data_IF_317185393071
#
_entry.id   IF_317185393071
#
_cell.length_a   1.000
_cell.length_b   1.000
_cell.length_c   1.000
_cell.angle_alpha   90.00
_cell.angle_beta   90.00
_cell.angle_gamma   90.00
#
_symmetry.space_group_name_H-M   'P 1'
#
loop_
_entity.id
_entity.type
_entity.pdbx_description
1 polymer ?
#
# COMPACT_ATOMS: atom_id res chain seq x y z
N UNK A 1 -18.47 -6.00 -22.88
CA UNK A 1 -17.27 -6.42 -21.67
C UNK A 1 -16.37 -5.45 -22.11
N UNK A 2 -15.87 -5.01 -23.28
CA UNK A 2 -14.84 -4.04 -23.79
C UNK A 2 -14.92 -2.78 -22.48
N UNK A 3 -15.89 -2.12 -22.53
CA UNK A 3 -16.03 -0.66 -22.04
C UNK A 3 -15.53 -0.92 -20.38
N UNK A 4 -16.15 -1.92 -19.41
CA UNK A 4 -15.60 -2.30 -18.47
C UNK A 4 -14.56 -2.03 -17.93
N UNK A 5 -13.95 -3.58 -18.89
CA UNK A 5 -12.21 -3.42 -18.41
C UNK A 5 -11.12 -2.10 -18.92
N UNK A 6 -12.21 -1.32 -19.68
CA UNK A 6 -11.19 0.37 -19.82
C UNK A 6 -11.80 0.92 -18.95
N UNK A 7 -12.54 1.41 -18.59
CA UNK A 7 -13.13 1.92 -16.90
C UNK A 7 -12.10 1.24 -15.71
N UNK A 8 -12.07 0.10 -15.51
CA UNK A 8 -11.20 -0.33 -14.43
C UNK A 8 -9.98 0.21 -14.74
N UNK A 9 -9.23 -0.06 -15.97
CA UNK A 9 -8.03 0.13 -16.62
C UNK A 9 -7.90 1.83 -16.15
N UNK A 10 -8.73 2.58 -16.19
CA UNK A 10 -8.92 4.07 -16.18
C UNK A 10 -8.92 4.80 -14.96
N UNK A 11 -9.34 4.12 -14.02
CA UNK A 11 -9.63 4.25 -12.72
C UNK A 11 -8.31 4.00 -12.12
N UNK A 12 -7.44 2.81 -12.43
CA UNK A 12 -6.41 2.20 -11.24
C UNK A 12 -5.24 3.21 -11.66
N UNK A 13 -4.19 3.56 -10.71
CA UNK A 13 -3.26 4.33 -10.69
C UNK A 13 -1.93 3.80 -11.57
N UNK A 14 -2.20 1.93 -10.82
CA UNK A 14 -1.26 1.48 -11.67
C UNK A 14 -2.16 -0.21 -11.30
N UNK A 15 -1.78 -1.28 -12.73
CA UNK A 15 -2.26 -2.33 -12.76
C UNK A 15 -1.09 -3.40 -12.76
N UNK A 16 -1.63 -4.57 -11.64
CA UNK A 16 -0.84 -5.31 -11.57
C UNK A 16 -1.45 -6.75 -12.02
N UNK A 17 -1.20 -7.83 -12.96
CA UNK A 17 -1.64 -9.42 -13.48
C UNK A 17 -0.90 -10.46 -12.46
N UNK A 18 -1.54 -10.93 -11.57
CA UNK A 18 -0.65 -12.14 -11.22
C UNK A 18 -0.69 -13.17 -11.94
N UNK A 19 -2.16 -13.76 -12.43
CA UNK A 19 -2.19 -14.81 -13.58
C UNK A 19 -3.07 -14.70 -14.33
N UNK A 20 -2.85 -14.86 -15.48
CA UNK A 20 -3.05 -14.52 -17.22
C UNK A 20 -3.00 -15.70 -17.86
N UNK A 21 -3.90 -16.48 -18.62
CA UNK A 21 -3.79 -17.65 -19.18
C UNK A 21 -3.29 -16.40 -20.87
N UNK A 22 -2.90 -16.88 -22.08
CA UNK A 22 -2.76 -16.53 -23.30
C UNK A 22 -4.35 -15.62 -23.83
N UNK A 23 -5.53 -16.20 -23.27
CA UNK A 23 -6.87 -15.68 -23.64
C UNK A 23 -7.62 -15.47 -22.56
N UNK A 24 -6.91 -14.41 -21.85
CA UNK A 24 -7.67 -14.48 -20.28
C UNK A 24 -7.94 -12.84 -20.50
N UNK A 25 -9.31 -12.66 -19.82
CA UNK A 25 -9.88 -11.33 -19.70
C UNK A 25 -8.93 -9.89 -19.23
N UNK A 26 -8.30 -10.71 -18.24
CA UNK A 26 -7.17 -9.56 -17.76
C UNK A 26 -6.32 -8.80 -18.77
N UNK A 27 -5.92 -9.63 -19.60
CA UNK A 27 -4.92 -9.39 -20.34
C UNK A 27 -5.60 -8.40 -21.50
N UNK A 28 -6.60 -7.89 -21.38
CA UNK A 28 -7.82 -6.25 -22.25
C UNK A 28 -7.33 -5.81 -21.15
N UNK A 29 -7.68 -5.24 -20.00
CA UNK A 29 -7.60 -4.22 -18.88
C UNK A 29 -6.27 -4.14 -18.84
N UNK A 30 -4.68 -5.44 -18.70
CA UNK A 30 -3.43 -4.59 -18.77
C UNK A 30 -3.16 -3.89 -20.07
N UNK A 31 -3.38 -4.04 -21.37
CA UNK A 31 -3.65 -3.60 -22.63
C UNK A 31 -4.38 -2.24 -22.83
N UNK A 32 -5.07 -1.99 -21.80
CA UNK A 32 -6.27 -0.56 -22.02
C UNK A 32 -5.03 -0.03 -20.96
N UNK A 33 -4.29 -0.57 -19.54
CA UNK A 33 -3.29 0.28 -18.91
C UNK A 33 -2.44 1.01 -19.56
N UNK A 34 -1.27 0.19 -20.43
CA UNK A 34 -0.61 0.21 -21.32
C UNK A 34 -1.19 1.33 -22.15
N UNK A 35 -1.98 0.96 -23.07
CA UNK A 35 -2.41 2.18 -24.07
C UNK A 35 -2.55 3.81 -23.41
N UNK A 36 -2.95 3.67 -22.06
CA UNK A 36 -3.18 4.84 -21.27
C UNK A 36 -2.32 5.69 -20.37
N UNK A 37 -0.77 4.67 -20.53
CA UNK A 37 0.50 5.54 -20.21
C UNK A 37 0.19 4.61 -18.45
N UNK A 38 -0.20 4.03 -18.07
CA UNK A 38 -0.50 3.52 -16.72
C UNK A 38 0.85 2.57 -16.53
N UNK A 39 1.08 2.75 -15.55
CA UNK A 39 2.23 1.81 -15.07
C UNK A 39 1.40 -0.02 -15.08
N UNK A 40 1.89 -0.72 -15.46
CA UNK A 40 1.99 -2.31 -15.65
C UNK A 40 3.10 -3.24 -14.92
N UNK A 41 2.70 -3.93 -14.27
CA UNK A 41 3.43 -4.89 -13.40
C UNK A 41 2.42 -6.44 -14.01
N UNK A 42 3.68 -7.19 -14.07
CA UNK A 42 3.17 -8.76 -14.21
C UNK A 42 3.87 -9.78 -12.59
N UNK A 43 3.07 -10.43 -12.36
CA UNK A 43 4.13 -11.34 -11.66
C UNK A 43 4.73 -12.25 -12.30
N UNK A 44 5.88 -12.66 -12.63
CA UNK A 44 6.13 -14.50 -12.99
C UNK A 44 5.79 -15.43 -12.51
N UNK A 45 5.42 -16.82 -13.09
CA UNK A 45 5.51 -18.17 -12.78
C UNK A 45 6.04 -18.96 -14.02
N UNK A 46 5.81 -20.13 -13.34
CA UNK A 46 6.68 -21.56 -13.99
C UNK A 46 5.97 -21.16 -15.77
N UNK A 47 7.10 -21.39 -16.81
CA UNK A 47 7.11 -21.76 -17.90
C UNK A 47 6.05 -23.01 -18.53
N UNK A 48 5.93 -24.31 -16.96
CA UNK A 48 5.24 -25.32 -17.82
C UNK A 48 3.56 -24.42 -17.65
N UNK A 49 3.43 -23.35 -16.27
CA UNK A 49 2.04 -22.81 -16.22
C UNK A 49 1.22 -22.64 -17.28
N UNK A 50 0.14 -23.02 -17.58
CA UNK A 50 -0.67 -22.06 -18.78
C UNK A 50 -1.13 -20.84 -18.00
N UNK A 51 -1.56 -20.88 -17.02
CA UNK A 51 -1.74 -19.50 -15.99
C UNK A 51 -0.79 -18.35 -16.08
N UNK A 52 0.29 -18.82 -16.55
CA UNK A 52 1.86 -17.27 -16.21
C UNK A 52 1.84 -17.13 -17.73
N UNK A 53 1.37 -17.78 -18.76
CA UNK A 53 1.86 -17.60 -20.53
C UNK A 53 1.80 -16.09 -20.88
N UNK A 54 0.24 -15.65 -20.34
CA UNK A 54 -0.29 -13.90 -20.13
C UNK A 54 0.67 -13.13 -19.22
N UNK A 55 1.01 -13.62 -18.19
CA UNK A 55 2.34 -13.00 -17.53
C UNK A 55 3.13 -12.63 -18.20
N UNK A 56 3.65 -13.18 -18.87
CA UNK A 56 5.29 -13.55 -19.47
C UNK A 56 5.03 -13.24 -20.93
N UNK A 57 3.96 -12.69 -21.31
CA UNK A 57 3.64 -12.20 -22.71
C UNK A 57 3.56 -10.19 -22.42
N UNK A 58 2.77 -9.86 -21.19
CA UNK A 58 2.68 -8.66 -20.56
C UNK A 58 3.88 -7.99 -20.31
N UNK A 59 4.90 -8.64 -19.77
CA UNK A 59 6.22 -8.43 -19.73
C UNK A 59 7.62 -8.28 -20.69
N UNK A 60 7.08 -9.22 -21.63
CA UNK A 60 7.90 -9.19 -23.18
C UNK A 60 7.22 -8.03 -24.18
N UNK A 61 6.17 -8.11 -24.15
CA UNK A 61 5.37 -7.55 -24.94
C UNK A 61 4.67 -5.46 -24.53
N UNK A 62 4.76 -5.78 -23.81
CA UNK A 62 3.86 -4.48 -23.11
C UNK A 62 4.65 -3.83 -21.55
N UNK A 63 6.02 -4.14 -22.18
CA UNK A 63 7.37 -3.48 -20.72
C UNK A 63 6.87 -3.62 -19.39
N UNK A 64 5.87 -4.56 -19.10
CA UNK A 64 5.54 -4.62 -17.89
C UNK A 64 6.57 -5.05 -16.94
N UNK A 65 6.93 -4.35 -16.04
CA UNK A 65 7.67 -4.67 -15.03
C UNK A 65 7.48 -5.76 -14.16
N UNK A 66 8.27 -6.55 -14.33
CA UNK A 66 8.48 -7.91 -13.75
C UNK A 66 8.41 -7.76 -11.72
N UNK A 67 7.29 -8.19 -11.12
CA UNK A 67 7.42 -7.85 -9.81
C UNK A 67 7.07 -9.14 -9.15
N UNK A 68 7.99 -9.57 -8.42
CA UNK A 68 7.50 -10.28 -7.08
C UNK A 68 8.06 -10.37 -5.90
N UNK A 69 7.64 -8.96 -5.39
CA UNK A 69 7.20 -9.06 -4.18
C UNK A 69 6.55 -7.34 -3.68
N UNK A 70 5.72 -7.22 -2.58
CA UNK A 70 5.02 -6.31 -2.82
C UNK A 70 5.20 -4.86 -3.06
N UNK A 71 6.70 -4.77 -2.32
CA UNK A 71 7.48 -3.49 -2.65
C UNK A 71 7.42 -2.86 -3.87
N UNK A 72 8.02 -3.95 -4.72
CA UNK A 72 7.90 -3.77 -6.41
C UNK A 72 6.30 -3.53 -7.19
N UNK A 73 5.69 -3.97 -6.23
CA UNK A 73 3.97 -3.23 -6.57
C UNK A 73 3.73 -1.91 -6.28
N UNK A 74 4.38 -1.67 -5.04
CA UNK A 74 3.87 -0.26 -4.26
C UNK A 74 4.80 0.77 -5.47
N UNK A 75 6.30 0.17 -5.75
CA UNK A 75 7.15 1.38 -6.92
C UNK A 75 6.07 1.11 -8.23
N UNK A 76 5.26 0.70 -8.79
CA UNK A 76 4.59 1.33 -9.96
C UNK A 76 3.57 2.78 -9.68
N UNK A 77 3.32 2.56 -8.41
CA UNK A 77 2.24 3.81 -8.35
C UNK A 77 3.38 5.27 -8.69
N UNK A 78 2.52 6.21 -9.51
CA UNK A 78 3.46 7.21 -9.32
C UNK A 78 4.05 7.72 -8.43
N UNK A 79 3.36 8.34 -7.39
CA UNK A 79 3.58 9.07 -6.09
C UNK A 79 3.78 7.89 -5.20
N UNK A 80 4.51 6.37 -5.14
CA UNK A 80 4.63 5.93 -4.25
C UNK A 80 6.11 6.20 -3.37
N UNK A 81 5.97 6.92 -2.24
CA UNK A 81 7.17 6.49 -1.39
C UNK A 81 7.69 5.32 -1.19
N UNK A 82 9.12 5.13 -1.81
CA UNK A 82 9.18 4.24 -1.80
C UNK A 82 9.76 3.32 -0.02
N UNK A 83 9.72 4.31 1.13
CA UNK A 83 9.32 4.12 2.53
C UNK A 83 7.98 3.53 2.63
N UNK A 84 6.83 3.49 2.13
CA UNK A 84 5.34 3.12 2.28
C UNK A 84 5.51 1.24 2.39
N UNK A 85 6.93 0.59 2.34
CA UNK A 85 6.94 -0.75 2.63
C UNK A 85 7.16 -0.89 3.99
N UNK A 86 6.43 -1.06 4.94
CA UNK A 86 6.36 -1.30 6.30
C UNK A 86 5.28 -2.95 5.83
N UNK A 87 6.34 -4.04 5.34
CA UNK A 87 6.19 -5.60 5.92
C UNK A 87 7.62 -6.10 7.12
N UNK A 88 7.08 -6.37 7.97
CA UNK A 88 7.99 -6.90 8.99
C UNK A 88 8.58 -7.59 8.50
N UNK A 89 9.83 -6.87 8.46
CA UNK A 89 11.52 -7.54 8.14
C UNK A 89 11.86 -8.52 9.50
N UNK A 90 11.51 -9.57 9.17
CA UNK A 90 12.73 -10.52 10.16
C UNK A 90 14.00 -10.14 10.08
N UNK A 91 14.46 -9.14 10.90
CA UNK A 91 15.93 -9.29 11.11
C UNK A 91 16.64 -7.94 10.90
N UNK A 92 16.74 -7.11 12.26
CA UNK A 92 17.99 -6.63 12.73
C UNK A 92 18.44 -4.78 12.16
N UNK A 93 18.21 -3.88 12.84
CA UNK A 93 18.36 -2.44 12.65
C UNK A 93 19.49 -1.52 11.93
N UNK A 94 19.61 -0.43 11.37
CA UNK A 94 20.41 1.07 11.57
C UNK A 94 19.52 1.50 10.29
N UNK A 95 19.82 3.32 10.34
CA UNK A 95 19.57 3.90 9.76
C UNK A 95 18.63 5.25 9.66
N UNK A 96 18.29 6.07 10.84
CA UNK A 96 17.88 7.40 10.74
C UNK A 96 17.76 8.22 9.77
N UNK A 97 16.90 8.55 9.21
CA UNK A 97 16.81 9.41 7.70
C UNK A 97 15.59 10.22 7.76
N UNK A 98 15.45 11.46 8.55
CA UNK A 98 14.26 11.51 8.56
C UNK A 98 13.39 12.45 7.06
N UNK A 99 12.05 12.22 7.17
CA UNK A 99 11.37 13.03 6.24
C UNK A 99 10.52 13.14 7.16
N UNK A 100 10.37 15.01 6.87
CA UNK A 100 9.26 15.55 7.66
C UNK A 100 7.64 15.04 7.58
N UNK A 101 7.01 14.61 8.14
CA UNK A 101 5.93 14.01 8.41
C UNK A 101 4.69 14.99 7.58
N UNK A 102 4.03 15.14 7.07
CA UNK A 102 2.73 15.39 6.63
C UNK A 102 1.89 15.56 8.40
N UNK A 103 1.77 16.43 9.05
CA UNK A 103 0.50 16.09 10.09
C UNK A 103 -0.29 15.84 10.12
N UNK A 104 -1.22 16.39 9.17
CA UNK A 104 -2.62 16.17 8.74
C UNK A 104 -2.64 14.62 8.57
N UNK A 105 -2.27 14.39 7.67
CA UNK A 105 -2.09 13.40 7.23
C UNK A 105 -2.18 12.02 8.54
N UNK A 106 -1.30 12.19 9.74
CA UNK A 106 -0.77 11.19 10.57
C UNK A 106 -1.90 11.33 11.55
N UNK A 107 -2.03 12.55 11.80
CA UNK A 107 -3.18 12.67 12.81
C UNK A 107 -4.47 11.88 12.31
N UNK A 108 -4.90 11.93 11.33
CA UNK A 108 -6.00 11.56 10.63
C UNK A 108 -6.02 9.78 11.14
N UNK A 109 -4.69 9.14 10.60
CA UNK A 109 -4.95 7.80 10.77
C UNK A 109 -4.49 7.59 12.29
N UNK A 110 -4.07 8.74 13.25
CA UNK A 110 -4.01 8.01 14.62
C UNK A 110 -5.77 8.07 14.97
N UNK A 111 -6.03 9.09 14.59
CA UNK A 111 -7.64 9.65 15.06
C UNK A 111 -7.96 7.88 14.33
N UNK A 112 -8.19 7.39 13.19
CA UNK A 112 -8.66 6.53 12.91
C UNK A 112 -8.33 4.91 13.59
N UNK A 113 -7.16 4.58 13.87
CA UNK A 113 -6.54 3.65 14.84
C UNK A 113 -7.14 3.72 16.02
N UNK A 114 -7.52 4.61 16.62
CA UNK A 114 -7.96 5.19 18.38
C UNK A 114 -9.56 4.17 18.21
N UNK A 115 -9.83 3.87 19.40
CA UNK A 115 -11.54 2.85 19.77
C UNK A 115 -12.02 4.29 20.62
N UNK A 116 -13.36 4.64 20.34
CA UNK A 116 -14.30 5.37 20.88
C UNK A 116 -14.58 4.92 21.86
N UNK A 117 -14.39 3.51 22.54
CA UNK A 117 -14.99 2.62 23.49
C UNK A 117 -13.92 2.31 24.68
N UNK A 118 -12.70 1.74 23.97
CA UNK A 118 -11.78 0.84 24.56
C UNK A 118 -10.39 1.41 24.60
N UNK A 119 -9.43 1.79 25.78
CA UNK A 119 -7.92 2.03 25.47
C UNK A 119 -7.14 1.09 24.46
N UNK A 120 -6.32 1.49 23.79
CA UNK A 120 -5.41 0.87 22.85
C UNK A 120 -3.74 0.99 23.68
N UNK A 121 -2.97 0.50 23.19
CA UNK A 121 -1.52 0.83 23.44
C UNK A 121 -0.86 1.29 22.37
N UNK A 122 0.30 2.36 22.32
CA UNK A 122 1.19 2.98 21.75
C UNK A 122 1.06 1.60 20.04
N UNK A 123 1.66 0.81 20.71
CA UNK A 123 1.99 -0.89 19.89
C UNK A 123 0.95 -1.10 18.69
N UNK A 124 -0.25 -0.93 19.52
CA UNK A 124 -1.30 -1.74 18.69
C UNK A 124 -1.69 -0.29 17.76
N UNK A 125 -1.67 0.81 17.93
CA UNK A 125 -1.94 2.17 17.43
C UNK A 125 -1.32 1.98 16.19
N UNK A 126 0.07 1.71 16.48
CA UNK A 126 1.01 1.82 15.06
C UNK A 126 0.93 0.68 14.27
N UNK A 127 -0.01 -0.20 14.60
CA UNK A 127 0.13 -1.58 14.08
C UNK A 127 -1.22 -1.02 12.98
N UNK A 128 -2.36 -0.31 13.83
CA UNK A 128 -3.28 -0.17 12.99
C UNK A 128 -3.44 0.94 11.66
N UNK A 129 -2.66 1.97 12.33
CA UNK A 129 -2.29 2.92 11.48
C UNK A 129 -1.59 2.74 10.36
N UNK A 130 -0.87 1.95 10.70
CA UNK A 130 0.42 1.78 9.30
C UNK A 130 2.03 2.53 10.02
N UNK A 131 1.98 3.39 10.99
CA UNK A 131 2.56 4.01 11.30
C UNK A 131 3.76 4.07 12.32
N UNK A 132 5.14 4.46 12.20
CA UNK A 132 5.85 3.87 13.41
C UNK A 132 5.95 4.26 14.87
N UNK A 133 5.66 3.66 15.73
CA UNK A 133 5.52 3.50 17.10
C UNK A 133 6.77 4.68 17.63
N UNK A 134 7.77 6.08 17.01
CA UNK A 134 8.28 6.89 17.55
C UNK A 134 6.77 8.07 17.06
N UNK A 135 6.46 7.83 15.40
CA UNK A 135 5.44 9.01 14.85
C UNK A 135 4.34 8.83 15.92
N UNK A 136 3.82 7.49 16.11
CA UNK A 136 2.12 7.95 16.74
C UNK A 136 2.64 8.33 18.05
N UNK A 137 3.50 8.04 18.82
CA UNK A 137 3.95 8.53 20.06
C UNK A 137 3.98 9.94 19.79
N UNK A 138 4.78 10.66 19.05
CA UNK A 138 4.90 11.93 19.04
C UNK A 138 3.23 12.66 18.38
N UNK A 139 2.28 12.07 17.59
CA UNK A 139 1.14 12.57 17.49
C UNK A 139 0.29 12.26 18.28
N UNK A 140 0.50 11.41 19.32
CA UNK A 140 -0.43 11.12 20.68
C UNK A 140 0.24 12.38 21.56
N UNK A 141 1.31 12.64 21.30
CA UNK A 141 1.63 13.78 22.72
C UNK A 141 0.91 14.84 21.95
N UNK A 142 0.81 15.49 20.92
CA UNK A 142 0.38 16.85 20.29
C UNK A 142 -0.93 16.70 20.49
N UNK A 143 -1.82 15.72 19.92
CA UNK A 143 -3.44 15.92 20.06
C UNK A 143 -4.02 15.50 21.61
N UNK A 144 -2.71 15.22 22.73
CA UNK A 144 -3.41 15.00 24.04
C UNK A 144 -3.30 16.35 24.32
N UNK A 145 -2.12 17.30 24.24
CA UNK A 145 -2.12 18.80 24.38
C UNK A 145 -3.18 19.80 23.77
N UNK A 146 -3.87 18.75 22.45
CA UNK A 146 -5.27 19.40 22.02
C UNK A 146 -6.18 19.14 22.82
N UNK A 147 -6.37 18.35 23.55
CA UNK A 147 -7.50 17.48 24.50
C UNK A 147 -7.95 16.17 23.34
N UNK A 148 -7.67 16.16 22.26
CA UNK A 148 -8.24 14.99 21.57
C UNK A 148 -8.57 13.94 21.24
N UNK A 149 -7.02 13.13 22.42
CA UNK A 149 -6.93 12.31 23.27
C UNK A 149 -6.70 12.24 23.98
N UNK A 150 -6.87 11.24 24.82
CA UNK A 150 -6.60 10.92 26.33
C UNK A 150 -5.88 10.06 26.54
N UNK A 151 -4.76 9.82 27.54
CA UNK A 151 -3.70 8.60 28.29
C UNK A 151 -4.33 8.25 29.08
N UNK A 152 -4.70 6.95 29.24
CA UNK A 152 -5.20 6.12 30.30
C UNK A 152 -4.21 4.92 30.94
N UNK A 153 -4.37 4.65 32.21
CA UNK A 153 -3.23 3.59 32.93
C UNK A 153 -3.28 2.84 31.53
N UNK A 154 -4.52 2.30 31.07
CA UNK A 154 -4.55 1.34 29.94
C UNK A 154 -4.91 1.65 28.50
N UNK A 155 -3.87 2.77 28.23
CA UNK A 155 -3.62 3.31 26.98
C UNK A 155 -4.42 4.23 26.85
N UNK A 156 -4.40 4.57 24.95
CA UNK A 156 -4.91 5.57 24.82
C UNK A 156 -6.61 5.59 24.14
N UNK A 157 -7.30 6.47 24.67
CA UNK A 157 -8.72 6.41 23.98
C UNK A 157 -8.95 7.94 23.26
N UNK A 158 -9.96 7.81 22.51
CA UNK A 158 -10.13 8.95 21.55
C UNK A 158 -11.02 10.26 23.01
N UNK A 159 -10.71 11.36 23.02
CA UNK A 159 -11.19 12.40 23.58
C UNK A 159 -12.74 12.84 23.17
N UNK A 160 -13.25 13.18 23.92
CA UNK A 160 -14.88 13.20 23.66
C UNK A 160 -15.13 14.52 22.91
#
# INVERSE_FOLDING_TARGET
MLQRNRLIAAASRATVVLEAGWRSGSLNTAGHAAALGRPLGAVPGPITSVTSAGCHRLIRDYDAVCVTSVEEMLELLPDADPTASGAPGHGAPAGTGGSTPDPTSDELRVIDALSGRSARSVDEIARRSGLGVSVVAGVLGALDLEQRVVQRESGWVRGR
#
